data_IF_429577946503
#
_entry.id   IF_429577946503
#
_cell.length_a   1.000
_cell.length_b   1.000
_cell.length_c   1.000
_cell.angle_alpha   90.00
_cell.angle_beta   90.00
_cell.angle_gamma   90.00
#
_symmetry.space_group_name_H-M   'P 1'
#
loop_
_entity.id
_entity.type
_entity.pdbx_description
1 polymer ?
#
# COMPACT_ATOMS: atom_id res chain seq x y z
N UNK A 1 6.52 34.08 -16.15
CA UNK A 1 6.17 32.88 -16.18
C UNK A 1 7.00 32.05 -16.06
N UNK A 2 8.38 31.97 -16.84
CA UNK A 2 9.41 31.09 -17.11
C UNK A 2 10.17 30.70 -16.33
N UNK A 3 10.66 31.61 -15.23
CA UNK A 3 11.42 31.57 -13.95
C UNK A 3 11.07 30.09 -13.19
N UNK A 4 9.51 30.60 -12.85
CA UNK A 4 8.79 29.30 -12.17
C UNK A 4 9.12 27.89 -12.72
N UNK A 5 8.85 27.74 -14.11
CA UNK A 5 8.39 26.92 -14.76
C UNK A 5 10.19 26.04 -14.95
N UNK A 6 10.95 26.66 -15.36
CA UNK A 6 12.40 26.63 -15.03
C UNK A 6 13.05 25.71 -13.50
N UNK A 7 12.41 26.55 -12.99
CA UNK A 7 12.83 26.18 -11.66
C UNK A 7 12.17 24.94 -10.81
N UNK A 8 10.92 24.54 -11.32
CA UNK A 8 10.36 23.62 -10.79
C UNK A 8 10.33 22.61 -12.03
N UNK A 9 10.77 22.84 -13.27
CA UNK A 9 12.05 21.76 -14.00
C UNK A 9 13.16 21.51 -13.38
N UNK A 10 14.05 21.78 -13.20
CA UNK A 10 15.05 21.12 -12.43
C UNK A 10 14.95 20.97 -10.99
N UNK A 11 14.15 21.71 -10.07
CA UNK A 11 14.15 20.70 -9.12
C UNK A 11 13.16 19.31 -8.50
N UNK A 12 12.29 19.76 -9.73
CA UNK A 12 11.22 18.28 -9.56
C UNK A 12 11.71 17.26 -11.08
N UNK A 13 12.89 17.71 -11.26
CA UNK A 13 13.58 16.48 -12.60
C UNK A 13 12.54 16.34 -13.84
N UNK A 14 11.59 17.79 -13.81
CA UNK A 14 10.38 17.30 -14.45
C UNK A 14 10.71 17.54 -16.48
N UNK A 15 12.33 17.94 -16.74
CA UNK A 15 12.34 18.64 -17.55
C UNK A 15 13.24 17.42 -18.82
N UNK A 16 13.38 16.11 -18.10
CA UNK A 16 13.76 15.25 -18.84
C UNK A 16 13.10 14.54 -19.63
N UNK A 17 13.41 13.85 -21.29
CA UNK A 17 13.03 13.20 -21.30
C UNK A 17 12.90 11.62 -20.88
N UNK A 18 11.69 11.12 -20.59
CA UNK A 18 11.74 9.65 -20.17
C UNK A 18 12.26 8.74 -21.09
N UNK A 19 13.81 8.72 -20.96
CA UNK A 19 14.55 7.41 -21.63
C UNK A 19 13.54 6.24 -21.24
N UNK A 20 13.53 5.08 -22.17
CA UNK A 20 12.58 3.84 -22.05
C UNK A 20 13.84 3.32 -21.75
N UNK A 21 14.19 2.87 -20.42
CA UNK A 21 14.66 1.28 -19.98
C UNK A 21 14.66 0.15 -20.23
N UNK A 22 13.69 0.29 -19.95
CA UNK A 22 12.82 -1.20 -20.81
C UNK A 22 12.88 -1.50 -22.19
N UNK A 23 13.18 -2.70 -22.43
CA UNK A 23 12.76 -2.75 -23.80
C UNK A 23 11.98 -3.93 -24.00
N UNK A 24 11.20 -3.99 -23.47
CA UNK A 24 9.75 -4.33 -23.68
C UNK A 24 8.94 -4.03 -21.88
N UNK A 25 7.38 -4.38 -22.11
CA UNK A 25 6.77 -3.79 -20.91
C UNK A 25 6.04 -5.19 -20.45
N UNK A 26 7.08 -6.25 -20.23
CA UNK A 26 6.90 -7.22 -19.72
C UNK A 26 7.16 -7.71 -18.14
N UNK A 27 7.04 -8.46 -17.84
CA UNK A 27 7.78 -9.37 -16.49
C UNK A 27 9.03 -9.70 -16.76
N UNK A 28 9.35 -10.44 -17.87
CA UNK A 28 10.72 -10.83 -18.68
C UNK A 28 11.85 -9.69 -18.75
N UNK A 29 10.80 -8.30 -19.44
CA UNK A 29 11.63 -7.06 -19.32
C UNK A 29 12.32 -6.56 -18.43
N UNK A 30 11.47 -6.45 -17.82
CA UNK A 30 11.81 -6.14 -15.77
C UNK A 30 12.69 -7.09 -15.77
N UNK A 31 12.36 -8.77 -15.46
CA UNK A 31 13.34 -9.53 -15.44
C UNK A 31 15.22 -9.05 -15.79
N UNK A 32 15.21 -8.88 -16.99
CA UNK A 32 16.44 -8.47 -18.40
C UNK A 32 16.87 -7.42 -17.52
N UNK A 33 16.03 -6.20 -17.01
CA UNK A 33 16.58 -5.00 -16.58
C UNK A 33 17.34 -5.39 -15.05
N UNK A 34 16.23 -5.84 -14.43
CA UNK A 34 17.16 -6.54 -13.08
C UNK A 34 18.02 -7.12 -13.18
N UNK A 35 18.55 -7.80 -13.75
CA UNK A 35 20.19 -8.62 -14.09
C UNK A 35 21.03 -7.55 -14.59
N UNK A 36 20.82 -6.26 -14.98
CA UNK A 36 21.50 -5.49 -15.95
C UNK A 36 22.18 -4.79 -15.23
N UNK A 37 24.00 -4.48 -15.52
CA UNK A 37 24.81 -3.36 -14.74
C UNK A 37 23.96 -2.39 -13.90
N UNK A 38 23.12 -2.02 -14.37
CA UNK A 38 22.17 -0.32 -14.61
C UNK A 38 21.42 -0.93 -13.65
N UNK A 39 20.47 -1.78 -13.25
CA UNK A 39 19.77 -2.13 -12.05
C UNK A 39 20.63 -1.92 -10.54
N UNK A 40 20.93 -0.92 -9.74
CA UNK A 40 21.98 -1.60 -8.72
C UNK A 40 21.03 -0.93 -7.40
N UNK A 41 19.82 -0.36 -7.59
CA UNK A 41 19.25 -0.04 -6.31
C UNK A 41 17.67 -0.27 -6.49
N UNK A 42 17.56 -0.68 -5.95
CA UNK A 42 15.93 -1.07 -6.07
C UNK A 42 14.91 -0.58 -4.73
N UNK A 43 14.04 -0.34 -4.96
CA UNK A 43 12.83 -0.05 -3.99
C UNK A 43 11.61 -0.56 -4.00
N UNK A 44 11.15 -1.49 -3.02
CA UNK A 44 10.39 -2.39 -3.07
C UNK A 44 9.20 -1.35 -1.86
N UNK A 45 7.64 -0.72 -2.45
CA UNK A 45 7.19 -0.31 -2.10
C UNK A 45 5.71 -0.74 -1.62
N UNK A 46 5.19 -1.64 -0.86
CA UNK A 46 4.62 -2.83 -0.11
C UNK A 46 3.10 -2.29 0.36
N UNK A 47 2.37 -2.96 0.23
CA UNK A 47 1.01 -2.72 1.03
C UNK A 47 0.43 -4.03 1.84
N UNK A 48 -1.04 -3.61 2.29
CA UNK A 48 -1.26 -5.02 2.65
C UNK A 48 -1.62 -6.37 2.12
N UNK A 49 -1.67 -5.79 0.79
CA UNK A 49 -1.79 -7.02 0.09
C UNK A 49 -0.60 -7.91 0.27
N UNK A 50 0.34 -7.83 0.18
CA UNK A 50 1.49 -9.14 0.51
C UNK A 50 1.10 -9.60 1.37
N UNK A 51 0.53 -9.38 2.89
CA UNK A 51 0.25 -10.03 3.77
C UNK A 51 -1.19 -10.88 3.51
N UNK A 52 -1.92 -11.05 2.59
CA UNK A 52 -2.95 -11.69 2.52
C UNK A 52 -2.92 -13.16 2.72
N UNK A 53 -1.50 -14.19 1.88
CA UNK A 53 -1.49 -15.30 1.98
C UNK A 53 -1.21 -15.60 3.31
N UNK A 54 -0.40 -14.69 4.46
CA UNK A 54 -0.31 -15.19 5.72
C UNK A 54 -1.42 -14.70 6.69
N UNK A 55 -2.87 -15.05 5.95
CA UNK A 55 -3.96 -14.93 6.61
C UNK A 55 -4.28 -13.30 6.92
N UNK A 56 -3.49 -12.27 7.13
CA UNK A 56 -3.96 -11.40 7.60
C UNK A 56 -4.81 -10.41 6.49
N UNK A 57 -6.00 -9.76 6.85
CA UNK A 57 -7.10 -9.49 5.31
C UNK A 57 -6.62 -7.86 4.99
N UNK A 58 -6.62 -7.59 3.74
CA UNK A 58 -6.28 -6.43 3.30
C UNK A 58 -7.33 -5.45 4.03
N UNK A 59 -7.25 -3.87 3.76
CA UNK A 59 -8.53 -3.06 4.14
C UNK A 59 -9.58 -2.89 2.75
N UNK A 60 -9.50 -3.59 1.57
CA UNK A 60 -10.23 -3.10 0.55
C UNK A 60 -10.57 -4.04 -0.19
N UNK A 61 -10.72 -5.47 -0.25
CA UNK A 61 -11.00 -6.62 -0.70
C UNK A 61 -12.04 -6.62 -1.10
N UNK A 62 -12.99 -7.07 -1.61
CA UNK A 62 -14.51 -7.22 -1.54
C UNK A 62 -14.74 -8.26 -1.40
N UNK A 63 -15.50 -8.43 -0.16
CA UNK A 63 -16.27 -9.42 0.58
C UNK A 63 -15.07 -10.01 2.06
N UNK A 64 -13.62 -10.46 1.51
CA UNK A 64 -12.55 -10.53 2.28
C UNK A 64 -12.15 -9.36 2.68
N UNK A 65 -11.96 -7.99 2.74
CA UNK A 65 -11.61 -6.84 3.34
C UNK A 65 -11.84 -6.81 4.80
N UNK A 66 -11.07 -5.94 5.55
CA UNK A 66 -11.54 -5.41 6.56
C UNK A 66 -12.65 -4.24 6.30
N UNK A 67 -12.37 -3.47 5.50
CA UNK A 67 -14.00 -2.79 5.52
C UNK A 67 -15.14 -3.10 5.35
N UNK A 68 -15.38 -4.24 4.69
CA UNK A 68 -16.36 -5.01 4.06
C UNK A 68 -17.06 -6.12 5.24
N UNK A 69 -16.31 -5.88 6.69
CA UNK A 69 -16.63 -6.48 7.65
C UNK A 69 -16.58 -5.98 9.14
N UNK A 70 -16.93 -4.59 8.69
CA UNK A 70 -16.87 -3.24 9.82
C UNK A 70 -18.04 -2.74 10.37
N UNK A 71 -19.17 -3.83 9.67
CA UNK A 71 -20.82 -3.14 9.96
C UNK A 71 -21.08 -3.36 11.63
N UNK A 72 -20.25 -4.77 12.26
CA UNK A 72 -20.70 -5.13 13.54
C UNK A 72 -20.51 -3.38 14.48
N UNK A 73 -19.42 -2.71 13.64
CA UNK A 73 -18.95 -1.76 14.50
C UNK A 73 -19.95 -0.29 14.41
N UNK A 74 -20.82 -0.04 14.20
CA UNK A 74 -21.78 1.06 13.53
C UNK A 74 -20.73 2.30 13.46
N UNK A 75 -20.07 2.32 12.47
CA UNK A 75 -18.84 3.71 12.14
C UNK A 75 -19.87 3.94 10.58
N UNK A 76 -19.73 5.76 11.30
CA UNK A 76 -20.18 6.32 9.78
C UNK A 76 -19.78 6.24 8.96
N UNK A 77 -19.09 5.63 8.85
CA UNK A 77 -18.11 4.99 7.48
C UNK A 77 -16.90 4.63 8.07
N UNK A 78 -15.93 2.95 6.80
CA UNK A 78 -15.46 2.00 7.40
C UNK A 78 -14.06 2.92 7.74
N UNK A 79 -13.59 4.06 7.57
CA UNK A 79 -12.47 4.71 7.13
C UNK A 79 -12.65 5.21 8.53
N UNK A 80 -13.29 5.69 9.37
CA UNK A 80 -13.63 6.18 10.53
C UNK A 80 -12.55 5.58 11.89
N UNK A 81 -12.52 4.51 11.65
CA UNK A 81 -12.54 3.40 12.86
C UNK A 81 -10.75 3.66 12.61
N UNK A 82 -9.84 4.06 11.90
CA UNK A 82 -8.45 4.55 11.77
C UNK A 82 -8.41 5.79 11.82
N UNK A 83 -9.14 6.78 11.83
CA UNK A 83 -9.12 8.22 12.44
C UNK A 83 -8.92 8.80 13.81
N UNK A 84 -7.88 9.47 13.57
CA UNK A 84 -7.56 9.39 15.09
C UNK A 84 -8.50 10.33 15.69
N UNK A 85 -9.29 11.61 14.97
CA UNK A 85 -10.55 12.34 15.55
C UNK A 85 -10.97 11.48 16.61
N UNK A 86 -11.88 10.14 15.49
CA UNK A 86 -13.07 9.42 15.69
C UNK A 86 -12.66 8.59 17.36
N UNK A 87 -11.09 7.86 17.08
CA UNK A 87 -10.52 7.21 18.03
C UNK A 87 -10.66 7.96 19.16
N UNK A 88 -10.64 9.30 19.41
CA UNK A 88 -10.55 9.47 20.72
C UNK A 88 -11.74 9.75 21.26
N UNK A 89 -12.61 9.83 20.28
CA UNK A 89 -14.36 9.75 20.98
C UNK A 89 -14.88 8.70 21.57
N UNK A 90 -14.31 7.36 20.30
CA UNK A 90 -14.85 6.20 20.21
C UNK A 90 -13.95 5.24 19.96
N UNK A 91 -12.85 4.95 21.02
CA UNK A 91 -11.96 4.05 21.23
C UNK A 91 -12.03 2.85 21.00
N UNK A 92 -13.49 2.10 21.17
CA UNK A 92 -13.61 1.24 21.78
C UNK A 92 -13.66 -0.06 20.80
N UNK A 93 -14.36 0.51 19.55
CA UNK A 93 -14.39 0.17 17.70
C UNK A 93 -12.57 -0.57 17.75
N UNK A 94 -11.75 0.39 17.39
CA UNK A 94 -10.83 0.13 17.36
C UNK A 94 -10.08 -0.65 18.32
N UNK A 95 -9.80 -0.85 19.48
CA UNK A 95 -9.74 -1.79 20.22
C UNK A 95 -10.24 -3.51 20.35
N UNK A 96 -11.82 -3.53 20.00
CA UNK A 96 -12.47 -4.13 19.84
C UNK A 96 -12.11 -5.33 17.88
N UNK A 97 -11.56 -4.38 17.30
CA UNK A 97 -10.77 -4.89 15.90
C UNK A 97 -9.33 -5.44 16.13
N UNK A 98 -8.88 -4.99 17.32
CA UNK A 98 -6.67 -4.76 17.32
C UNK A 98 -7.33 -6.33 18.00
N UNK A 99 -8.10 -6.77 18.83
CA UNK A 99 -7.85 -7.95 19.59
C UNK A 99 -8.22 -9.02 18.75
N UNK A 100 -9.12 -8.51 17.86
CA UNK A 100 -9.99 -9.95 16.47
C UNK A 100 -8.32 -9.90 15.37
N UNK A 101 -7.64 -9.07 15.26
CA UNK A 101 -6.27 -9.07 14.20
C UNK A 101 -4.80 -9.15 15.21
N UNK A 102 -5.01 -9.55 16.67
CA UNK A 102 -4.11 -9.72 17.23
C UNK A 102 -3.15 -11.12 17.09
N UNK A 103 -1.61 -10.49 16.64
CA UNK A 103 -0.85 -11.39 16.27
C UNK A 103 -0.64 -13.05 16.90
N UNK A 104 -0.68 -14.30 16.72
CA UNK A 104 -0.33 -15.65 17.03
C UNK A 104 -2.14 -16.11 16.84
N UNK A 105 -3.23 -15.51 16.31
CA UNK A 105 -4.14 -16.22 16.32
C UNK A 105 -4.36 -16.88 14.75
N UNK A 106 -3.24 -15.87 14.06
CA UNK A 106 -3.29 -16.42 11.93
C UNK A 106 -2.67 -17.31 12.24
N UNK A 107 -2.95 -18.95 11.78
CA UNK A 107 -1.97 -20.38 11.22
C UNK A 107 -1.69 -20.08 9.83
N UNK A 108 -0.09 -20.01 9.53
CA UNK A 108 0.10 -20.51 8.03
C UNK A 108 -0.24 -21.52 7.92
N UNK A 109 -1.42 -21.66 7.09
CA UNK A 109 -2.08 -22.50 6.08
C UNK A 109 -0.96 -23.77 5.43
N UNK A 110 0.13 -22.91 5.09
CA UNK A 110 1.29 -23.77 4.21
C UNK A 110 2.61 -23.30 4.63
N UNK A 111 2.82 -23.12 5.89
CA UNK A 111 4.12 -22.86 6.54
C UNK A 111 4.18 -24.27 7.10
#
# INVERSE_FOLDING_TARGET
MDFLRNFFSQTLGLGTQKERLLDDLTLEGVARFMLSERCRRVICLVGAGISTSAGIPDFRSPSTGLYANLQKYHLPYPEAIFEISYFKKHPEPFFALAKELFPGQFKFPHL
#
